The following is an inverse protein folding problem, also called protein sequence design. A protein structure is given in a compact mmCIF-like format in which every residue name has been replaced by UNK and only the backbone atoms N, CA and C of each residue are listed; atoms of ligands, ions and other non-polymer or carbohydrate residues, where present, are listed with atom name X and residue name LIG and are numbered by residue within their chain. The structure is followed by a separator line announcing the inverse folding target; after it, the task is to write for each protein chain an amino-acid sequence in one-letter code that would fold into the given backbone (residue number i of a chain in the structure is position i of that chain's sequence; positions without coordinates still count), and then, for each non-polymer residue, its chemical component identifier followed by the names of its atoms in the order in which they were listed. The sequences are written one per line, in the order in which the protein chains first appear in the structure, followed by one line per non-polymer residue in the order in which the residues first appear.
data_IF_411101052484
#
_entry.id   IF_411101052484
#
_cell.length_a   1.000
_cell.length_b   1.000
_cell.length_c   1.000
_cell.angle_alpha   90.00
_cell.angle_beta   90.00
_cell.angle_gamma   90.00
#
_symmetry.space_group_name_H-M   'P 1'
#
loop_
_entity.id
_entity.type
_entity.pdbx_description
1 polymer ?
#
# COMPACT_ATOMS: atom_id res chain seq x y z
N UNK A 1 -4.81 -39.64 -11.13
CA UNK A 1 -5.52 -38.66 -10.59
C UNK A 1 -5.49 -37.09 -10.98
N UNK A 2 -5.16 -36.42 -11.55
CA UNK A 2 -4.47 -34.62 -11.58
C UNK A 2 -5.45 -34.11 -11.07
N UNK A 3 -5.19 -33.18 -9.94
CA UNK A 3 -5.86 -32.49 -8.59
C UNK A 3 -6.69 -31.85 -9.96
N UNK A 4 -8.17 -31.36 -9.39
CA UNK A 4 -8.62 -30.48 -10.48
C UNK A 4 -8.10 -28.84 -10.21
N UNK A 5 -8.08 -29.24 -8.25
CA UNK A 5 -7.76 -28.01 -8.22
C UNK A 5 -6.26 -26.63 -8.39
N UNK A 6 -5.69 -28.00 -8.66
CA UNK A 6 -4.03 -27.15 -9.71
C UNK A 6 -4.49 -26.46 -10.81
N UNK A 7 -5.46 -27.25 -11.73
CA UNK A 7 -5.68 -26.99 -13.14
C UNK A 7 -6.32 -25.74 -12.77
N UNK A 8 -7.38 -25.75 -12.50
CA UNK A 8 -8.13 -24.38 -12.16
C UNK A 8 -6.83 -22.98 -11.55
N UNK A 9 -6.32 -23.42 -10.21
CA UNK A 9 -5.36 -22.57 -10.21
C UNK A 9 -4.51 -21.86 -11.71
N UNK A 10 -3.72 -22.97 -12.62
CA UNK A 10 -3.46 -22.63 -13.71
C UNK A 10 -4.03 -22.10 -14.62
N UNK A 11 -5.08 -22.39 -14.86
CA UNK A 11 -6.49 -21.38 -15.58
C UNK A 11 -6.20 -20.24 -15.41
N UNK A 12 -6.94 -19.92 -14.14
CA UNK A 12 -6.79 -18.42 -13.81
C UNK A 12 -5.37 -17.48 -13.91
N UNK A 13 -4.63 -18.56 -13.73
CA UNK A 13 -2.96 -17.75 -13.88
C UNK A 13 -2.72 -18.04 -15.77
N UNK A 14 -3.77 -18.03 -16.18
CA UNK A 14 -3.73 -17.98 -17.64
C UNK A 14 -2.36 -17.11 -18.41
N UNK A 15 -1.75 -17.86 -19.01
CA UNK A 15 -0.70 -17.86 -19.91
C UNK A 15 -0.45 -15.96 -20.19
N UNK A 16 0.08 -15.30 -19.64
CA UNK A 16 0.29 -13.86 -20.00
C UNK A 16 1.87 -13.26 -18.74
N UNK A 17 2.84 -14.22 -19.53
CA UNK A 17 4.14 -13.51 -19.31
C UNK A 17 3.88 -11.69 -19.92
N UNK A 18 2.90 -11.40 -19.17
CA UNK A 18 2.55 -9.33 -19.38
C UNK A 18 3.69 -9.44 -17.33
N UNK A 19 4.83 -8.90 -17.87
CA UNK A 19 5.51 -8.54 -16.57
C UNK A 19 4.94 -7.02 -16.30
N UNK A 20 4.72 -7.47 -14.97
CA UNK A 20 3.63 -6.88 -13.92
C UNK A 20 3.53 -5.50 -14.58
N UNK A 21 2.07 -5.45 -15.41
CA UNK A 21 1.51 -4.12 -15.94
C UNK A 21 2.08 -2.87 -15.85
N UNK A 22 3.02 -2.00 -16.47
CA UNK A 22 4.11 -1.23 -16.91
C UNK A 22 4.06 -0.26 -15.75
N UNK A 23 4.92 -0.36 -14.58
CA UNK A 23 5.29 0.37 -13.37
C UNK A 23 4.31 -0.02 -12.03
N UNK A 24 3.65 -1.08 -12.01
CA UNK A 24 3.07 -2.30 -10.74
C UNK A 24 4.41 -2.96 -9.99
N UNK A 25 4.25 -3.30 -8.92
CA UNK A 25 5.16 -4.01 -7.97
C UNK A 25 5.00 -5.81 -8.90
N UNK A 26 5.82 -6.27 -8.80
CA UNK A 26 6.24 -7.87 -9.50
C UNK A 26 5.32 -8.86 -8.57
N UNK A 27 5.71 -8.27 -7.07
CA UNK A 27 4.77 -9.45 -6.21
C UNK A 27 3.57 -9.30 -6.20
N UNK A 28 3.44 -10.93 -5.96
CA UNK A 28 2.19 -11.42 -6.57
C UNK A 28 0.77 -10.56 -5.52
N UNK A 29 -0.59 -10.07 -6.36
CA UNK A 29 -1.65 -8.99 -5.84
C UNK A 29 -1.00 -7.49 -4.97
N UNK A 30 0.06 -7.02 -5.18
CA UNK A 30 1.10 -5.78 -4.77
C UNK A 30 -0.02 -4.81 -5.48
N UNK A 31 -0.44 -3.74 -4.87
CA UNK A 31 -1.48 -2.54 -5.31
C UNK A 31 -0.38 -1.09 -5.59
N UNK A 32 1.17 -1.55 -5.43
CA UNK A 32 1.79 0.02 -5.20
C UNK A 32 2.80 -0.68 -6.31
N UNK A 33 3.00 1.10 -7.08
CA UNK A 33 3.82 1.06 -8.05
C UNK A 33 5.26 0.43 -7.47
N UNK A 34 6.00 -0.15 -9.00
CA UNK A 34 7.57 -0.71 -8.98
C UNK A 34 7.92 0.18 -9.59
N UNK A 35 8.84 0.48 -8.70
CA UNK A 35 9.95 1.59 -8.48
C UNK A 35 11.23 1.05 -8.36
N UNK A 36 11.93 -0.21 -8.24
CA UNK A 36 13.42 -0.54 -8.01
C UNK A 36 13.28 -2.08 -8.55
N UNK A 37 14.53 -2.30 -9.60
CA UNK A 37 14.65 -3.56 -10.02
C UNK A 37 16.26 -3.67 -9.21
N UNK A 38 16.72 -5.07 -9.36
CA UNK A 38 17.81 -5.65 -8.98
C UNK A 38 18.74 -5.44 -10.20
N UNK A 39 19.79 -5.11 -10.25
CA UNK A 39 21.03 -5.13 -10.76
C UNK A 39 21.54 -6.37 -11.48
N UNK A 40 21.39 -7.04 -10.72
CA UNK A 40 21.52 -8.78 -11.21
C UNK A 40 20.47 -9.14 -11.54
N UNK A 41 19.70 -8.69 -11.81
CA UNK A 41 17.84 -9.40 -12.29
C UNK A 41 17.41 -8.86 -13.50
N UNK A 42 18.28 -7.85 -14.14
CA UNK A 42 17.80 -6.96 -15.15
C UNK A 42 16.48 -6.18 -15.20
N UNK A 43 16.02 -5.42 -16.26
CA UNK A 43 14.40 -4.41 -15.62
C UNK A 43 13.05 -5.54 -16.34
N UNK A 44 13.34 -6.61 -15.70
CA UNK A 44 12.18 -7.36 -15.87
C UNK A 44 11.40 -7.42 -14.61
N UNK A 45 11.75 -7.22 -13.45
CA UNK A 45 10.99 -7.02 -12.20
C UNK A 45 11.34 -6.18 -11.53
N UNK A 46 10.62 -5.07 -11.38
CA UNK A 46 10.18 -4.00 -10.58
C UNK A 46 9.47 -4.21 -9.36
N UNK A 47 10.44 -4.09 -8.20
CA UNK A 47 9.38 -4.11 -7.12
C UNK A 47 9.26 -2.82 -6.39
N UNK A 48 7.85 -3.10 -5.80
CA UNK A 48 7.66 -1.85 -4.59
C UNK A 48 8.96 -1.79 -3.63
N UNK A 49 9.18 -0.22 -2.77
CA UNK A 49 9.85 -0.17 -1.94
C UNK A 49 9.67 -1.34 -0.39
N UNK A 50 8.51 -2.13 -0.65
CA UNK A 50 8.20 -3.05 0.71
C UNK A 50 8.84 -4.27 0.48
N UNK A 51 8.43 -4.03 -0.90
CA UNK A 51 9.05 -6.03 -0.98
C UNK A 51 10.69 -6.12 -1.88
N UNK A 52 11.24 -5.12 -2.52
CA UNK A 52 12.60 -5.02 -2.52
C UNK A 52 13.46 -5.02 -1.57
N UNK A 53 13.66 -5.77 -1.64
CA UNK A 53 14.91 -6.48 -0.24
C UNK A 53 14.36 -6.84 0.59
N UNK A 54 12.94 -7.51 0.62
CA UNK A 54 12.45 -8.21 1.45
C UNK A 54 12.25 -9.68 1.37
N UNK A 55 12.35 -10.50 2.33
CA UNK A 55 12.88 -12.05 2.34
C UNK A 55 11.25 -12.59 1.16
N UNK A 56 11.46 -13.31 0.73
CA UNK A 56 10.21 -13.87 -0.37
C UNK A 56 9.40 -14.31 0.21
N UNK A 57 9.72 -15.11 1.48
CA UNK A 57 8.66 -15.88 2.57
C UNK A 57 7.45 -14.49 3.05
N UNK A 58 8.15 -13.46 3.15
CA UNK A 58 7.03 -12.57 3.95
C UNK A 58 6.32 -12.16 3.53
N UNK A 59 6.21 -12.22 1.56
CA UNK A 59 5.90 -11.34 0.59
C UNK A 59 4.46 -10.88 0.55
N UNK A 60 3.97 -12.11 1.09
CA UNK A 60 2.14 -12.51 1.41
C UNK A 60 2.21 -11.71 2.70
N UNK A 61 2.33 -11.73 3.28
CA UNK A 61 1.74 -10.61 4.83
C UNK A 61 2.35 -9.50 4.82
N UNK A 62 3.35 -8.87 3.55
CA UNK A 62 3.80 -7.66 3.78
C UNK A 62 2.79 -6.96 2.25
N UNK A 63 1.67 -7.83 1.36
CA UNK A 63 1.51 -7.87 0.64
C UNK A 63 -0.02 -7.38 0.96
N UNK A 64 -0.63 -8.35 2.24
CA UNK A 64 -1.91 -8.45 3.00
C UNK A 64 -1.70 -6.89 4.18
N UNK A 65 -0.61 -6.34 4.61
CA UNK A 65 -0.58 -5.33 5.39
C UNK A 65 -0.80 -3.97 4.40
N UNK A 66 0.03 -3.90 3.31
CA UNK A 66 -0.40 -3.12 2.26
C UNK A 66 -1.71 -2.68 1.97
N UNK A 67 -2.60 -4.26 1.52
CA UNK A 67 -4.13 -3.85 1.44
C UNK A 67 -4.88 -3.09 2.45
N UNK A 68 -4.50 -3.41 3.84
CA UNK A 68 -5.29 -2.87 4.51
C UNK A 68 -4.96 -1.33 4.95
N UNK A 69 -4.07 -0.77 4.31
CA UNK A 69 -4.00 0.93 4.84
C UNK A 69 -3.22 0.90 2.88
N UNK A 70 -4.12 0.37 1.86
CA UNK A 70 -4.24 0.70 0.80
C UNK A 70 -4.54 2.08 0.20
N UNK A 71 -5.42 3.15 0.95
CA UNK A 71 -5.80 4.40 0.74
C UNK A 71 -5.47 5.08 1.42
N UNK A 72 -4.63 5.13 2.55
CA UNK A 72 -3.13 5.85 3.18
C UNK A 72 -2.16 5.90 2.12
N UNK A 73 -1.67 4.39 1.87
CA UNK A 73 -0.29 4.62 0.69
C UNK A 73 -0.91 5.54 -0.71
N UNK A 74 -2.20 5.19 -1.21
CA UNK A 74 -2.75 6.03 -2.14
C UNK A 74 -2.37 7.89 -1.95
N UNK A 75 -3.05 8.37 -0.71
CA UNK A 75 -3.36 9.40 -0.55
C UNK A 75 -1.36 10.02 -0.36
N UNK A 76 -0.14 8.92 0.22
CA UNK A 76 1.00 9.86 0.27
C UNK A 76 1.55 9.53 -0.76
N UNK A 77 1.25 8.63 -1.62
CA UNK A 77 1.35 9.05 -3.40
C UNK A 77 1.16 10.32 -3.82
N UNK A 78 0.18 10.24 -3.96
CA UNK A 78 -0.18 11.95 -4.16
C UNK A 78 0.08 12.96 -3.73
N UNK A 79 0.09 12.82 -2.47
CA UNK A 79 0.77 14.06 -1.63
C UNK A 79 2.42 14.53 -2.19
N UNK A 80 3.44 13.21 -2.65
CA UNK A 80 4.07 12.88 -2.81
C UNK A 80 4.44 13.52 -4.66
N UNK A 81 3.69 13.84 -5.21
CA UNK A 81 3.86 13.46 -6.82
C UNK A 81 3.36 15.04 -6.93
N UNK A 82 2.74 16.20 -5.67
CA UNK A 82 2.78 17.11 -6.12
C UNK A 82 3.89 18.22 -6.37
N UNK A 83 3.63 19.37 -6.87
CA UNK A 83 4.91 20.03 -7.11
C UNK A 83 5.55 20.48 -5.90
N UNK A 84 6.71 20.42 -5.58
CA UNK A 84 7.87 20.49 -4.73
C UNK A 84 7.27 21.88 -4.06
N UNK A 85 7.15 22.68 -2.70
CA UNK A 85 6.56 23.57 -1.70
C UNK A 85 5.28 23.73 -1.28
N UNK A 86 4.45 22.97 -2.44
CA UNK A 86 3.25 22.70 -2.10
C UNK A 86 3.04 22.83 -0.48
N UNK A 87 1.42 23.56 0.19
CA UNK A 87 1.59 23.36 1.18
C UNK A 87 0.71 22.02 1.68
N UNK A 88 0.19 21.43 2.74
CA UNK A 88 -0.68 20.85 2.85
C UNK A 88 -2.06 21.50 2.73
N UNK A 89 -2.79 20.91 2.08
CA UNK A 89 -4.67 21.32 2.06
C UNK A 89 -5.40 20.38 3.47
N UNK A 90 -5.97 21.09 3.42
CA UNK A 90 -7.25 21.01 4.83
C UNK A 90 -7.96 19.78 4.29
N UNK A 91 -7.85 19.41 2.81
CA UNK A 91 -8.98 18.47 2.44
C UNK A 91 -7.95 16.86 2.55
N UNK A 92 -6.48 17.39 2.76
CA UNK A 92 -5.86 16.31 2.98
C UNK A 92 -5.68 15.86 4.02
N UNK A 93 -5.90 16.93 4.93
CA UNK A 93 -5.49 16.49 6.35
C UNK A 93 -6.91 15.90 6.98
N UNK A 94 -7.86 15.98 6.61
CA UNK A 94 -9.28 16.54 7.23
C UNK A 94 -9.49 14.20 6.69
N UNK A 95 -9.16 13.96 5.48
CA UNK A 95 -8.90 12.93 4.84
C UNK A 95 -8.27 11.46 5.66
N UNK A 96 -6.96 11.99 5.68
CA UNK A 96 -6.37 11.27 6.81
C UNK A 96 -6.85 11.48 8.54
N UNK A 97 -7.40 12.10 8.70
CA UNK A 97 -8.21 12.19 9.96
C UNK A 97 -9.54 11.44 10.13
N UNK A 98 -9.99 11.32 8.96
CA UNK A 98 -11.11 9.94 8.38
C UNK A 98 -10.69 8.87 8.49
N UNK A 99 -9.87 8.47 8.35
CA UNK A 99 -8.60 6.91 7.97
C UNK A 99 -8.21 6.70 9.61
N UNK A 100 -8.32 7.55 10.32
CA UNK A 100 -8.21 6.75 11.89
C UNK A 100 -6.67 7.45 12.17
N UNK A 101 -5.81 7.91 11.38
CA UNK A 101 -4.24 7.62 11.14
C UNK A 101 -3.83 9.43 11.50
N UNK A 102 -4.69 10.42 12.10
CA UNK A 102 -4.59 11.89 12.58
C UNK A 102 -2.85 12.02 12.91
N UNK A 103 -2.18 10.52 13.59
CA UNK A 103 -0.88 10.83 14.44
C UNK A 103 0.08 11.07 13.05
N UNK A 104 -0.27 10.83 11.78
CA UNK A 104 0.34 10.31 10.34
C UNK A 104 0.70 12.15 9.99
N UNK A 105 0.17 13.33 10.93
CA UNK A 105 0.17 14.69 9.98
C UNK A 105 0.96 15.59 10.76
N UNK A 106 1.67 14.56 12.01
CA UNK A 106 2.37 15.40 12.68
C UNK A 106 3.91 14.50 12.41
N UNK A 107 5.48 15.18 12.56
CA UNK A 107 6.52 14.46 12.84
C UNK A 107 6.96 13.87 14.13
N UNK A 108 7.92 13.11 14.02
CA UNK A 108 8.56 12.70 15.45
C UNK A 108 8.97 13.45 16.01
N UNK A 109 9.15 14.83 16.05
CA UNK A 109 9.00 16.05 16.74
C UNK A 109 8.00 16.80 17.54
N UNK A 110 6.58 15.82 17.08
CA UNK A 110 5.61 16.58 17.28
C UNK A 110 4.58 17.86 16.49
N UNK A 111 5.99 18.15 15.66
CA UNK A 111 5.61 19.45 14.68
C UNK A 111 4.76 19.15 13.36
N UNK A 112 3.69 19.73 12.72
CA UNK A 112 2.98 19.45 11.00
C UNK A 112 3.86 19.94 10.29
N UNK A 113 4.06 19.01 9.37
CA UNK A 113 4.72 18.78 7.74
C UNK A 113 4.11 19.95 6.93
N UNK A 114 4.92 20.99 6.91
CA UNK A 114 4.66 22.38 6.34
C UNK A 114 4.49 22.01 4.53
N UNK A 115 4.62 21.01 4.16
CA UNK A 115 4.66 21.14 2.91
C UNK A 115 4.09 18.96 2.40
N UNK A 116 3.80 19.32 1.27
CA UNK A 116 2.46 18.03 0.98
C UNK A 116 3.76 17.04 0.70
N UNK A 117 4.50 17.41 0.04
CA UNK A 117 5.80 16.37 -0.01
C UNK A 117 6.57 15.84 1.22
N UNK A 118 6.76 17.01 1.82
CA UNK A 118 7.30 16.38 3.19
C UNK A 118 5.98 15.70 4.35
N UNK A 119 5.32 15.77 4.22
CA UNK A 119 4.21 15.00 4.59
C UNK A 119 4.14 13.46 4.14
N UNK A 120 4.04 13.37 2.76
CA UNK A 120 3.55 12.27 1.69
C UNK A 120 4.55 11.50 2.22
N UNK A 121 6.32 12.17 2.20
CA UNK A 121 7.22 11.21 2.68
C UNK A 121 7.53 10.62 4.01
N UNK A 122 6.57 11.98 4.65
CA UNK A 122 6.49 10.84 6.33
C UNK A 122 5.71 9.32 6.10
N UNK A 123 4.67 9.60 5.39
CA UNK A 123 3.41 8.63 5.68
C UNK A 123 3.96 7.53 5.08
N UNK A 124 4.85 7.50 3.91
CA UNK A 124 5.53 6.61 3.33
C UNK A 124 6.44 6.18 4.21
N UNK A 125 7.31 6.89 4.85
CA UNK A 125 8.33 5.99 5.92
C UNK A 125 7.52 5.05 7.24
N UNK A 126 6.21 5.96 7.70
CA UNK A 126 5.34 5.42 8.53
C UNK A 126 5.00 4.03 8.32
N UNK A 127 4.07 3.55 7.44
CA UNK A 127 3.25 2.77 6.78
C UNK A 127 4.70 2.23 6.15
N UNK A 128 5.59 2.13 5.78
CA UNK A 128 6.78 1.05 5.29
C UNK A 128 7.38 0.90 6.35
N UNK A 129 7.53 1.01 7.36
CA UNK A 129 8.07 0.73 8.70
C UNK A 129 6.67 -0.60 9.19
N UNK A 130 5.74 0.00 8.88
CA UNK A 130 4.46 -0.81 9.84
C UNK A 130 4.74 -2.11 9.04
N UNK A 131 4.52 -1.86 7.73
CA UNK A 131 4.32 -3.49 6.54
C UNK A 131 5.26 -4.21 6.48
N UNK A 132 6.56 -3.62 7.09
CA UNK A 132 7.82 -4.45 7.02
C UNK A 132 8.09 -4.93 8.40
N UNK A 133 7.39 -4.60 9.11
CA UNK A 133 7.59 -5.15 10.79
C UNK A 133 7.33 -6.67 10.87
N UNK A 134 8.43 -7.67 11.52
CA UNK A 134 8.28 -8.56 11.29
C UNK A 134 7.04 -9.04 12.36
N UNK A 135 6.56 -10.27 11.78
CA UNK A 135 5.04 -10.43 12.12
C UNK A 135 5.15 -10.87 13.95
N UNK A 136 6.18 -11.75 14.44
CA UNK A 136 6.36 -11.29 15.59
C UNK A 136 6.65 -10.08 16.82
N UNK A 137 6.20 -9.13 15.69
CA UNK A 137 5.96 -7.53 16.46
C UNK A 137 4.77 -7.03 16.15
N UNK A 138 4.01 -7.93 15.81
CA UNK A 138 2.47 -7.50 15.78
C UNK A 138 1.46 -8.11 16.88
N UNK A 139 1.23 -7.18 18.11
CA UNK A 139 0.27 -7.44 19.24
C UNK A 139 -0.52 -8.52 18.57
N UNK A 140 -1.54 -8.84 19.34
CA UNK A 140 -2.55 -9.43 18.89
C UNK A 140 -3.78 -8.89 18.73
N UNK A 141 -4.44 -8.56 17.29
CA UNK A 141 -5.15 -7.19 17.14
C UNK A 141 -6.34 -7.07 17.86
N UNK A 142 -6.14 -6.20 18.48
CA UNK A 142 -7.28 -5.58 19.36
C UNK A 142 -8.19 -5.78 18.55
N UNK A 143 -9.44 -6.16 19.06
CA UNK A 143 -11.05 -5.96 18.67
C UNK A 143 -11.94 -4.61 18.39
N UNK A 144 -10.70 -3.49 18.73
CA UNK A 144 -11.54 -2.06 17.66
C UNK A 144 -10.80 -1.81 16.95
N UNK A 145 -10.28 -2.93 15.70
CA UNK A 145 -10.31 -2.38 13.96
C UNK A 145 -11.80 -2.44 13.73
N UNK A 146 -12.50 -1.34 13.39
CA UNK A 146 -13.56 -0.92 13.36
C UNK A 146 -13.96 -1.78 11.95
N UNK A 147 -15.15 -1.53 11.67
CA UNK A 147 -16.04 -2.07 10.72
C UNK A 147 -15.44 -2.00 9.40
N UNK A 148 -14.52 -2.39 8.46
CA UNK A 148 -14.48 -2.19 6.98
C UNK A 148 -15.12 -1.53 6.28
N UNK A 149 -15.28 -0.15 5.73
CA UNK A 149 -16.27 0.22 5.11
C UNK A 149 -16.66 -0.08 3.76
N UNK A 150 -15.73 -1.34 3.25
CA UNK A 150 -16.67 -1.75 2.42
C UNK A 150 -18.00 -2.34 2.23
N UNK A 151 -18.35 -2.57 3.67
CA UNK A 151 -20.37 -2.67 3.49
C UNK A 151 -21.15 -1.80 4.08
N UNK A 152 -20.55 -1.01 3.54
CA UNK A 152 -21.62 0.11 3.95
C UNK A 152 -21.68 1.64 2.79
N UNK A 153 -22.81 1.80 1.87
CA UNK A 153 -22.93 2.49 0.79
C UNK A 153 -22.62 2.93 -0.97
N UNK A 154 -22.57 1.45 -1.26
CA UNK A 154 -22.93 1.50 -3.02
C UNK A 154 -24.01 1.58 -3.41
N UNK A 155 -25.47 1.11 -2.35
CA UNK A 155 -26.81 1.16 -3.24
C UNK A 155 -27.59 2.74 -3.13
N UNK A 156 -27.20 4.22 -2.87
CA UNK A 156 -28.44 4.75 -3.28
C UNK A 156 -28.01 6.33 -3.96
N UNK A 157 -27.10 5.83 -4.88
CA UNK A 157 -27.07 7.31 -6.00
C UNK A 157 -27.03 6.70 -7.64
N UNK A 158 -27.71 5.41 -7.91
CA UNK A 158 -28.22 5.58 -9.05
C UNK A 158 -29.82 5.48 -8.89
N UNK A 159 -30.58 5.90 -8.43
CA UNK A 159 -32.27 5.62 -8.58
C UNK A 159 -33.09 7.47 -8.11
N UNK A 160 -32.45 8.17 -8.84
CA UNK A 160 -33.59 9.71 -8.63
C UNK A 160 -33.15 10.69 -9.49
#
# INVERSE_FOLDING_TARGET
MKNAYAEASAAVSGETDVPGTYGMCAANGCCLPGTMSSSTQGPKDWHCRLHFGAPRAEWDDITARIHNRRDLFKAALWLVNRAKGNAVSDKAESRIKAMGRAELLTGADGKAHRTAYALGNHMLQVLGRECRAPQKNMGVPSATLGTSWIDTDEEKEYAA
#
